data_IF_495871642892
#
_entry.id   IF_495871642892
#
_cell.length_a   1.000
_cell.length_b   1.000
_cell.length_c   1.000
_cell.angle_alpha   90.00
_cell.angle_beta   90.00
_cell.angle_gamma   90.00
#
_symmetry.space_group_name_H-M   'P 1'
#
loop_
_entity.id
_entity.type
_entity.pdbx_description
1 polymer ?
#
# COMPACT_ATOMS: atom_id res chain seq x y z
N UNK A 1 15.24 9.59 17.97
CA UNK A 1 15.72 8.32 17.69
C UNK A 1 17.29 8.31 18.30
N UNK A 2 18.49 7.37 19.48
CA UNK A 2 19.46 7.76 19.14
C UNK A 2 20.33 6.44 18.50
N UNK A 3 21.36 6.47 18.04
CA UNK A 3 22.40 5.43 17.08
C UNK A 3 23.58 5.51 17.58
N UNK A 4 24.09 4.88 18.63
CA UNK A 4 25.35 5.06 18.80
C UNK A 4 26.16 4.24 17.68
N UNK A 5 27.45 5.01 17.44
CA UNK A 5 28.53 4.19 16.34
C UNK A 5 29.46 3.77 16.91
N UNK A 6 29.69 2.21 16.85
CA UNK A 6 30.44 1.64 17.56
C UNK A 6 31.62 1.45 16.56
N UNK A 7 33.14 1.06 17.22
CA UNK A 7 34.13 0.90 16.80
C UNK A 7 34.57 -0.84 16.43
N UNK A 8 35.29 -1.26 15.92
CA UNK A 8 35.64 -2.89 16.22
C UNK A 8 35.32 -3.62 17.32
N UNK A 9 35.67 -3.06 18.08
CA UNK A 9 35.85 -3.50 19.86
C UNK A 9 34.48 -3.13 20.69
N UNK A 10 33.36 -2.64 20.21
CA UNK A 10 32.23 -2.15 20.41
C UNK A 10 32.14 -0.66 21.27
N UNK A 11 33.60 0.04 21.04
CA UNK A 11 33.36 1.33 21.67
C UNK A 11 32.84 2.55 21.23
N UNK A 12 31.90 3.00 21.65
CA UNK A 12 31.25 3.95 21.35
C UNK A 12 32.40 5.30 20.59
N UNK A 13 32.45 5.84 19.64
CA UNK A 13 33.22 6.53 18.91
C UNK A 13 32.22 7.78 18.07
N UNK A 14 31.00 8.09 18.13
CA UNK A 14 29.77 9.01 17.70
C UNK A 14 28.72 8.59 18.27
N UNK A 15 28.22 9.39 18.11
CA UNK A 15 26.78 9.76 18.32
C UNK A 15 25.41 10.08 17.11
N UNK A 16 24.19 9.30 16.28
CA UNK A 16 23.92 9.61 15.58
C UNK A 16 22.57 9.94 16.31
N UNK A 17 22.01 10.67 16.24
CA UNK A 17 20.44 11.32 16.79
C UNK A 17 19.80 11.66 15.14
N UNK A 18 18.51 11.28 15.34
CA UNK A 18 17.51 11.95 14.36
C UNK A 18 15.95 11.94 14.78
N UNK A 19 15.19 13.13 14.72
CA UNK A 19 13.66 13.23 15.06
C UNK A 19 12.87 12.62 14.06
N UNK A 20 12.21 11.67 14.71
CA UNK A 20 11.24 10.59 13.95
C UNK A 20 9.94 10.76 14.42
N UNK A 21 8.76 10.41 13.75
CA UNK A 21 7.71 10.21 13.94
C UNK A 21 7.03 8.94 14.55
N UNK A 22 8.14 7.77 15.28
CA UNK A 22 8.28 6.68 15.34
C UNK A 22 7.43 6.74 16.68
N UNK A 23 6.75 5.44 16.94
CA UNK A 23 5.95 5.27 18.63
C UNK A 23 7.20 5.16 19.35
N UNK A 24 7.88 4.84 19.42
CA UNK A 24 8.88 4.27 20.42
C UNK A 24 11.09 4.57 19.59
N UNK A 25 11.82 4.83 20.89
CA UNK A 25 13.12 5.15 20.53
C UNK A 25 13.26 3.54 19.46
N UNK A 26 12.53 2.50 20.17
CA UNK A 26 13.79 1.16 19.61
C UNK A 26 13.33 0.72 18.34
N UNK A 27 11.87 1.32 17.92
CA UNK A 27 11.03 1.06 16.69
C UNK A 27 11.95 1.52 15.07
N UNK A 28 11.85 1.27 14.11
CA UNK A 28 12.30 1.82 13.05
C UNK A 28 12.11 2.78 12.89
N UNK A 29 13.06 3.82 12.12
CA UNK A 29 12.85 5.28 12.07
C UNK A 29 11.22 5.66 10.98
N UNK A 30 10.54 6.41 11.38
CA UNK A 30 9.17 6.33 10.74
C UNK A 30 9.70 8.03 10.02
N UNK A 31 8.61 8.51 8.87
CA UNK A 31 8.29 9.77 7.92
C UNK A 31 7.55 9.47 7.17
N UNK A 32 7.02 10.95 6.85
CA UNK A 32 5.92 10.30 6.05
C UNK A 32 6.65 11.77 5.06
N UNK A 33 5.59 11.79 3.84
CA UNK A 33 5.50 12.78 3.28
C UNK A 33 5.88 13.78 3.12
N UNK A 34 6.62 15.09 2.62
CA UNK A 34 6.94 16.13 2.89
C UNK A 34 7.19 16.50 4.30
N UNK A 35 7.42 15.29 5.21
CA UNK A 35 8.79 15.63 6.43
C UNK A 35 10.16 16.27 5.57
N UNK A 36 10.59 17.38 6.96
CA UNK A 36 11.97 17.11 6.95
C UNK A 36 12.81 16.38 8.32
N UNK A 37 13.70 15.42 7.47
CA UNK A 37 14.49 14.70 8.35
C UNK A 37 15.82 15.53 9.08
N UNK A 38 15.15 15.69 9.76
CA UNK A 38 16.39 15.99 10.72
C UNK A 38 17.10 15.79 11.84
N UNK A 39 18.47 15.45 11.91
CA UNK A 39 19.52 15.05 12.71
C UNK A 39 20.67 15.45 12.94
N UNK A 40 20.99 14.84 13.69
CA UNK A 40 22.22 15.64 14.23
C UNK A 40 23.67 14.36 13.94
N UNK A 41 24.78 14.52 13.98
CA UNK A 41 25.67 13.56 14.12
C UNK A 41 26.99 14.17 15.29
N UNK A 42 27.20 13.91 15.75
CA UNK A 42 28.20 13.98 17.22
C UNK A 42 29.49 13.13 17.00
N UNK A 43 30.68 13.74 17.19
CA UNK A 43 31.71 12.48 16.84
C UNK A 43 32.79 13.51 17.88
N UNK A 44 33.75 12.60 18.78
CA UNK A 44 34.68 12.61 19.34
C UNK A 44 36.05 13.09 17.89
N UNK A 45 37.04 13.82 17.98
CA UNK A 45 38.27 13.87 16.89
C UNK A 45 39.60 13.87 18.02
N UNK A 46 40.34 12.74 17.73
CA UNK A 46 41.59 12.71 18.65
C UNK A 46 42.42 13.51 18.47
N UNK A 47 43.96 13.67 18.73
CA UNK A 47 45.30 14.08 18.58
C UNK A 47 45.69 13.39 17.27
N UNK A 48 45.89 13.83 16.74
CA UNK A 48 45.91 12.79 14.80
C UNK A 48 45.41 11.72 14.43
N UNK A 49 43.56 12.56 14.72
CA UNK A 49 42.51 12.04 13.60
C UNK A 49 43.00 12.23 12.13
N UNK A 50 42.82 11.10 11.32
CA UNK A 50 43.00 11.27 9.73
C UNK A 50 41.99 11.50 8.80
N UNK A 51 40.92 12.10 9.79
CA UNK A 51 39.96 12.85 9.54
C UNK A 51 39.92 13.14 7.84
N UNK A 52 38.60 13.04 6.68
CA UNK A 52 39.01 13.28 5.28
C UNK A 52 37.44 13.93 4.99
N UNK A 53 36.68 13.24 5.42
CA UNK A 53 35.02 14.05 5.26
C UNK A 53 34.16 13.19 5.91
N UNK A 54 33.38 14.02 6.06
CA UNK A 54 31.48 13.57 6.67
C UNK A 54 30.46 13.90 5.73
N UNK A 55 29.98 12.22 5.43
CA UNK A 55 29.04 12.58 4.42
C UNK A 55 27.83 11.77 5.19
N UNK A 56 26.67 12.19 4.92
CA UNK A 56 25.56 11.90 5.44
C UNK A 56 24.58 11.35 4.08
N UNK A 57 24.34 10.50 3.51
CA UNK A 57 23.08 10.10 2.39
C UNK A 57 22.01 9.39 2.89
N UNK A 58 20.61 9.94 1.79
CA UNK A 58 19.32 9.18 2.17
C UNK A 58 19.12 8.72 0.60
N UNK A 59 18.73 7.51 0.54
CA UNK A 59 18.23 6.81 -0.49
C UNK A 59 16.97 5.59 -0.41
N UNK A 60 15.93 5.92 -1.06
CA UNK A 60 15.34 5.17 -1.69
C UNK A 60 15.49 3.77 -2.91
N UNK A 61 15.48 3.02 -2.99
CA UNK A 61 15.87 1.32 -3.59
C UNK A 61 14.64 0.34 -3.81
N UNK A 62 14.02 0.03 -4.64
CA UNK A 62 13.37 -1.37 -4.98
C UNK A 62 14.71 -2.16 -4.76
N UNK A 63 14.23 -3.67 -4.01
CA UNK A 63 15.35 -4.40 -4.18
C UNK A 63 14.70 -5.63 -4.74
N UNK A 64 14.79 -6.70 -5.71
CA UNK A 64 14.05 -7.27 -6.54
C UNK A 64 14.60 -9.27 -5.78
N UNK A 65 16.03 -9.58 -5.46
CA UNK A 65 16.53 -10.27 -5.25
C UNK A 65 17.94 -10.34 -4.22
N UNK A 66 18.95 -10.95 -4.15
CA UNK A 66 19.68 -11.32 -3.57
C UNK A 66 20.92 -10.44 -3.62
N UNK A 67 20.81 -10.29 -5.14
CA UNK A 67 22.07 -10.28 -5.39
C UNK A 67 22.18 -8.03 -5.14
N UNK A 68 23.38 -7.73 -5.67
CA UNK A 68 24.11 -6.30 -5.80
C UNK A 68 22.67 -5.39 -6.76
N UNK A 69 23.14 -6.28 -7.96
CA UNK A 69 22.58 -5.82 -9.16
C UNK A 69 20.94 -5.84 -9.05
N UNK A 70 20.58 -6.30 -8.45
CA UNK A 70 18.71 -6.34 -7.96
C UNK A 70 18.30 -4.78 -7.21
N UNK A 71 19.31 -4.23 -7.29
CA UNK A 71 18.79 -3.07 -6.29
C UNK A 71 19.29 -1.84 -6.90
N UNK A 72 17.42 -1.45 -7.47
CA UNK A 72 17.65 0.18 -8.10
C UNK A 72 17.26 1.07 -7.37
N UNK A 73 17.50 1.93 -6.76
CA UNK A 73 18.02 3.01 -6.57
C UNK A 73 17.36 3.97 -7.03
N UNK A 74 16.35 4.37 -6.50
CA UNK A 74 14.87 5.40 -7.16
C UNK A 74 15.14 7.60 -7.08
N UNK A 75 15.72 7.06 -5.92
CA UNK A 75 16.01 8.38 -4.93
C UNK A 75 16.83 8.41 -4.17
N UNK A 76 18.10 9.76 -4.41
CA UNK A 76 19.52 9.66 -3.24
C UNK A 76 19.36 11.24 -2.91
N UNK A 77 19.81 11.49 -2.00
CA UNK A 77 20.48 12.69 -0.89
C UNK A 77 21.43 12.94 -0.88
N UNK A 78 22.71 13.86 -0.79
CA UNK A 78 23.28 13.71 -0.18
C UNK A 78 23.98 14.90 0.60
N UNK A 79 24.66 15.14 1.54
CA UNK A 79 25.25 16.74 2.35
C UNK A 79 26.74 16.27 2.96
N UNK A 80 27.52 17.07 2.55
CA UNK A 80 28.44 16.78 3.56
C UNK A 80 29.01 17.75 4.61
N UNK A 81 28.95 17.22 5.32
CA UNK A 81 28.92 17.88 6.84
C UNK A 81 30.19 18.53 6.63
N UNK A 82 31.71 17.63 6.41
CA UNK A 82 32.68 18.17 6.97
C UNK A 82 33.99 17.70 6.08
N UNK A 83 34.53 18.29 5.38
CA UNK A 83 35.69 18.03 4.68
C UNK A 83 37.06 18.68 5.33
N UNK A 84 37.95 18.17 5.31
CA UNK A 84 39.39 18.42 5.61
C UNK A 84 40.17 19.62 4.70
N UNK A 85 39.54 19.82 3.32
CA UNK A 85 39.01 21.46 2.59
C UNK A 85 39.13 22.30 2.95
N UNK A 86 37.92 22.31 3.28
CA UNK A 86 37.32 23.91 4.27
C UNK A 86 37.45 23.74 5.77
N UNK A 87 38.14 22.49 6.22
CA UNK A 87 38.75 23.24 7.64
C UNK A 87 39.50 21.92 7.94
N UNK A 88 40.71 22.16 8.98
CA UNK A 88 41.16 21.71 9.69
C UNK A 88 40.69 21.16 10.71
N UNK A 89 40.91 19.65 11.05
CA UNK A 89 40.05 19.03 11.94
C UNK A 89 40.85 19.59 13.00
N UNK A 90 39.90 19.96 14.13
CA UNK A 90 39.83 20.61 15.45
C UNK A 90 39.97 19.31 16.25
N UNK A 91 40.82 19.32 17.60
CA UNK A 91 40.72 18.30 18.31
C UNK A 91 39.43 18.91 19.38
N UNK A 92 38.48 17.89 19.43
CA UNK A 92 37.72 17.75 20.51
C UNK A 92 35.81 17.17 20.44
N UNK A 93 34.67 17.54 20.53
CA UNK A 93 33.40 17.48 20.33
C UNK A 93 33.35 17.94 19.41
N UNK A 94 32.74 17.17 18.10
CA UNK A 94 31.80 18.48 16.84
C UNK A 94 30.57 17.26 16.62
N UNK A 95 29.67 18.24 16.64
CA UNK A 95 28.34 18.24 16.54
C UNK A 95 28.24 18.70 14.88
N UNK A 96 27.59 17.99 14.31
CA UNK A 96 27.08 18.89 12.11
C UNK A 96 25.91 18.46 12.46
N UNK A 97 24.52 18.90 12.75
CA UNK A 97 23.21 19.11 12.09
C UNK A 97 23.08 18.88 11.20
N UNK A 98 22.21 18.28 10.29
CA UNK A 98 21.61 18.28 9.22
C UNK A 98 20.21 18.11 8.85
N UNK A 99 19.59 18.25 7.55
CA UNK A 99 18.48 18.50 7.49
C UNK A 99 18.19 17.81 5.66
N UNK A 100 17.32 16.64 5.58
CA UNK A 100 16.91 16.45 4.58
C UNK A 100 15.68 16.50 3.68
N UNK A 101 14.88 17.42 3.46
CA UNK A 101 13.40 17.52 2.55
C UNK A 101 13.43 15.95 2.14
N UNK A 102 12.19 15.51 2.14
CA UNK A 102 11.82 14.17 1.71
C UNK A 102 10.47 14.38 0.42
N UNK A 103 11.43 14.55 -0.73
CA UNK A 103 10.24 15.19 -1.85
C UNK A 103 9.07 14.41 -1.74
N UNK A 104 7.87 14.90 -1.84
CA UNK A 104 7.00 14.57 -2.40
C UNK A 104 6.85 13.52 -4.05
N UNK A 105 7.49 13.98 -4.78
CA UNK A 105 7.63 13.86 -6.48
C UNK A 105 9.28 13.93 -6.23
N UNK A 106 9.74 12.72 -7.23
CA UNK A 106 11.10 12.22 -7.79
C UNK A 106 10.56 11.95 -9.46
N UNK A 107 12.20 12.75 -10.39
CA UNK A 107 12.12 12.44 -11.73
C UNK A 107 13.22 11.03 -11.59
N UNK A 108 12.46 10.21 -12.04
CA UNK A 108 13.69 8.98 -12.13
C UNK A 108 15.09 9.71 -13.83
N UNK A 109 16.00 9.07 -13.47
CA UNK A 109 16.63 9.25 -14.40
C UNK A 109 17.00 8.94 -16.12
N UNK A 110 15.90 7.97 -16.25
CA UNK A 110 15.45 6.68 -17.00
C UNK A 110 14.40 7.17 -17.45
N UNK A 111 13.36 7.90 -17.20
CA UNK A 111 11.84 8.00 -17.70
C UNK A 111 11.47 9.80 -17.14
N UNK A 112 11.11 10.59 -17.96
CA UNK A 112 10.65 11.76 -18.18
C UNK A 112 9.03 11.74 -17.12
N UNK A 113 8.73 10.96 -17.12
CA UNK A 113 7.50 11.30 -15.67
C UNK A 113 7.65 11.47 -14.40
N UNK A 114 7.19 12.43 -13.69
CA UNK A 114 7.59 12.43 -11.66
C UNK A 114 6.75 11.30 -11.72
N UNK A 115 7.08 10.48 -10.17
CA UNK A 115 6.35 10.14 -10.11
C UNK A 115 6.36 9.86 -8.01
N UNK A 116 5.33 9.78 -7.56
CA UNK A 116 5.28 10.13 -5.68
C UNK A 116 5.98 8.57 -5.11
N UNK A 117 6.87 9.31 -4.13
CA UNK A 117 7.65 8.24 -3.63
C UNK A 117 6.93 6.66 -3.34
N UNK A 118 7.19 5.80 -3.17
CA UNK A 118 5.97 4.70 -2.80
C UNK A 118 6.64 4.30 -1.58
N UNK A 119 5.75 3.48 -0.59
CA UNK A 119 5.19 3.24 0.78
C UNK A 119 6.39 2.62 0.66
N UNK A 120 7.23 2.07 2.02
CA UNK A 120 8.51 1.62 2.25
C UNK A 120 7.38 -0.15 2.37
N UNK A 121 7.82 -1.09 2.11
CA UNK A 121 7.48 -2.61 1.38
C UNK A 121 8.15 -3.47 1.75
N UNK A 122 7.59 -4.52 2.76
CA UNK A 122 8.49 -5.55 2.98
C UNK A 122 7.51 -7.02 3.57
N UNK A 123 7.61 -7.69 2.51
CA UNK A 123 6.67 -8.92 2.76
C UNK A 123 7.34 -9.89 2.50
N UNK A 124 6.78 -11.11 3.38
CA UNK A 124 7.17 -12.88 3.12
C UNK A 124 7.18 -12.96 2.25
N UNK A 125 6.15 -13.00 1.36
CA UNK A 125 6.13 -14.11 0.18
C UNK A 125 6.10 -13.09 -1.02
N UNK A 126 6.46 -12.13 -1.43
CA UNK A 126 6.98 -11.15 -2.36
C UNK A 126 8.22 -11.25 -2.46
N UNK A 127 9.13 -11.09 -3.60
CA UNK A 127 10.53 -11.62 -3.67
C UNK A 127 11.42 -9.32 -4.14
N UNK A 128 10.12 -8.59 -3.81
CA UNK A 128 10.48 -7.54 -3.56
C UNK A 128 9.98 -7.03 -2.75
N UNK A 129 10.98 -5.77 -2.20
CA UNK A 129 11.15 -4.76 -1.03
C UNK A 129 11.38 -3.24 -1.44
N UNK A 130 11.00 -2.38 -0.71
CA UNK A 130 10.77 -0.97 -0.82
C UNK A 130 11.40 -0.57 0.52
N UNK A 131 13.00 -0.20 0.20
CA UNK A 131 14.37 0.12 1.43
C UNK A 131 14.16 2.16 1.09
N UNK A 132 14.20 2.45 2.15
CA UNK A 132 14.90 3.92 2.69
C UNK A 132 16.04 3.64 3.93
N UNK A 133 17.16 4.44 3.59
CA UNK A 133 18.13 4.10 4.35
C UNK A 133 18.73 5.07 4.17
N UNK A 134 19.24 5.32 5.87
CA UNK A 134 20.12 6.49 5.97
C UNK A 134 21.65 6.02 6.33
N UNK A 135 22.61 6.83 5.54
CA UNK A 135 24.14 6.17 6.20
C UNK A 135 24.66 7.42 6.05
N UNK A 136 25.46 7.09 7.02
CA UNK A 136 27.08 8.24 7.48
C UNK A 136 28.03 6.86 6.80
N UNK A 137 28.76 8.03 6.23
CA UNK A 137 30.10 7.84 5.71
C UNK A 137 30.93 8.47 6.16
N UNK A 138 32.45 8.18 7.29
CA UNK A 138 33.37 8.63 7.84
C UNK A 138 34.70 8.00 7.10
N UNK A 139 35.28 8.80 5.99
CA UNK A 139 36.46 8.76 5.71
C UNK A 139 37.66 9.12 6.15
N UNK A 140 38.62 8.46 6.85
CA UNK A 140 39.60 8.85 7.23
C UNK A 140 40.82 8.76 6.34
N UNK A 141 42.07 9.21 6.33
CA UNK A 141 43.03 9.24 5.65
C UNK A 141 44.12 7.57 5.75
N UNK A 142 45.46 7.58 4.91
CA UNK A 142 46.15 6.66 5.08
C UNK A 142 45.97 5.37 5.89
N UNK A 143 45.28 3.82 5.44
CA UNK A 143 44.95 2.31 5.98
C UNK A 143 44.44 2.55 7.53
N UNK A 144 43.67 3.47 7.84
CA UNK A 144 42.24 3.52 8.59
C UNK A 144 41.03 2.97 7.68
N UNK A 145 40.39 2.20 8.16
CA UNK A 145 38.91 1.79 7.15
C UNK A 145 38.35 2.47 7.08
N UNK A 146 37.40 3.14 6.57
CA UNK A 146 36.22 3.74 6.22
C UNK A 146 35.34 3.47 7.40
N UNK A 147 34.54 4.60 8.17
CA UNK A 147 33.09 3.77 9.03
C UNK A 147 32.09 4.17 7.88
N UNK A 148 31.64 3.32 8.10
CA UNK A 148 29.61 3.13 7.27
C UNK A 148 28.77 3.11 8.39
N UNK A 149 27.87 3.54 8.72
CA UNK A 149 26.78 3.18 9.78
C UNK A 149 25.57 3.21 8.33
N UNK A 150 25.13 2.66 8.68
CA UNK A 150 23.65 2.47 7.51
C UNK A 150 22.28 2.60 8.83
N UNK A 151 21.03 2.31 8.53
CA UNK A 151 19.94 2.12 9.10
C UNK A 151 18.82 2.41 8.44
N UNK A 152 17.69 1.73 8.44
CA UNK A 152 16.84 1.67 7.80
C UNK A 152 15.70 2.84 8.22
N UNK A 153 14.87 3.13 7.51
CA UNK A 153 13.39 4.08 7.73
C UNK A 153 12.28 3.87 6.76
N UNK A 154 11.24 3.68 7.89
CA UNK A 154 9.94 3.18 7.32
C UNK A 154 9.69 4.59 6.96
N UNK A 155 9.03 4.80 5.61
CA UNK A 155 8.51 5.68 4.96
C UNK A 155 6.96 5.92 4.37
N UNK A 156 6.33 6.89 4.69
CA UNK A 156 4.57 6.18 4.80
C UNK A 156 4.45 8.13 3.81
N UNK A 157 3.78 7.67 2.47
CA UNK A 157 3.46 8.72 1.78
C UNK A 157 2.01 8.86 2.02
N UNK A 158 1.66 10.24 1.75
CA UNK A 158 0.56 10.94 3.05
C UNK A 158 -0.88 10.94 1.21
N UNK A 159 -1.13 10.16 0.93
CA UNK A 159 -2.50 10.21 -0.36
C UNK A 159 -3.75 9.90 0.47
N UNK A 160 -4.40 10.69 -0.17
CA UNK A 160 -6.25 10.75 0.63
C UNK A 160 -6.89 10.44 -0.59
N UNK A 161 -7.74 9.65 -0.32
CA UNK A 161 -9.32 9.67 -0.96
C UNK A 161 -10.32 11.66 -0.92
N UNK A 162 -10.92 11.96 -1.78
CA UNK A 162 -11.81 12.74 -2.15
C UNK A 162 -12.58 12.49 -0.91
N UNK A 163 -13.69 13.51 -0.57
CA UNK A 163 -14.79 13.34 0.95
C UNK A 163 -15.93 12.29 0.05
N UNK A 164 -16.37 11.63 0.69
CA UNK A 164 -17.39 10.86 0.25
C UNK A 164 -19.11 11.63 -0.04
N UNK A 165 -19.38 11.25 -0.91
CA UNK A 165 -20.85 12.02 -1.06
C UNK A 165 -21.98 12.95 0.07
N UNK A 166 -22.19 13.99 0.15
CA UNK A 166 -23.11 14.59 0.97
C UNK A 166 -23.86 13.33 1.39
N UNK A 167 -24.85 12.85 0.78
CA UNK A 167 -25.71 11.55 1.30
C UNK A 167 -24.91 11.07 2.61
N UNK A 168 -23.97 10.56 1.85
CA UNK A 168 -23.20 9.08 2.69
C UNK A 168 -22.22 9.89 4.24
N UNK A 169 -21.90 10.99 3.49
CA UNK A 169 -21.31 11.74 4.97
C UNK A 169 -21.99 11.98 6.21
N UNK A 170 -23.73 12.44 5.63
CA UNK A 170 -24.72 12.38 6.45
C UNK A 170 -24.98 10.83 7.51
N UNK A 171 -25.27 10.28 6.27
CA UNK A 171 -25.71 8.80 7.03
C UNK A 171 -24.23 7.94 8.33
N UNK A 172 -23.22 8.50 7.83
CA UNK A 172 -21.86 8.41 8.69
C UNK A 172 -22.10 9.21 10.02
N UNK A 173 -22.33 11.03 9.93
CA UNK A 173 -22.52 11.14 11.14
C UNK A 173 -23.36 10.88 11.63
N UNK A 174 -24.71 10.18 11.89
CA UNK A 174 -25.88 10.48 12.24
C UNK A 174 -26.00 8.74 12.48
N UNK A 175 -25.05 7.86 12.13
CA UNK A 175 -24.50 6.42 12.17
C UNK A 175 -25.88 6.08 12.01
N UNK A 176 -26.41 6.02 11.01
CA UNK A 176 -27.36 5.32 9.93
C UNK A 176 -26.77 4.92 8.71
N UNK A 177 -27.91 4.07 8.21
CA UNK A 177 -27.92 2.88 6.88
C UNK A 177 -27.47 3.51 5.98
N UNK A 178 -26.45 3.15 5.00
CA UNK A 178 -25.92 3.84 3.91
C UNK A 178 -27.42 4.05 2.86
N UNK A 179 -27.47 5.10 1.94
CA UNK A 179 -28.51 4.98 1.37
C UNK A 179 -28.00 4.02 -0.06
N UNK A 180 -28.98 3.67 -0.49
CA UNK A 180 -28.45 2.71 -1.98
C UNK A 180 -27.93 3.37 -3.15
N UNK A 181 -27.60 2.59 -4.32
CA UNK A 181 -27.41 3.36 -5.65
C UNK A 181 -28.25 4.02 -6.08
N UNK A 182 -29.97 3.39 -6.08
CA UNK A 182 -31.14 4.97 -6.30
C UNK A 182 -31.21 5.87 -5.73
N UNK A 183 -30.70 5.92 -3.93
CA UNK A 183 -31.11 6.91 -3.22
C UNK A 183 -29.81 8.08 -3.59
N UNK A 184 -28.60 7.62 -3.53
CA UNK A 184 -27.78 8.38 -3.86
C UNK A 184 -26.84 7.97 -5.01
N UNK A 185 -27.16 8.35 -5.59
CA UNK A 185 -26.20 7.72 -7.45
C UNK A 185 -24.68 8.31 -7.48
N UNK A 186 -24.55 9.56 -6.96
CA UNK A 186 -23.44 10.65 -6.60
C UNK A 186 -22.61 9.57 -6.01
N UNK A 187 -23.29 8.68 -4.96
CA UNK A 187 -22.31 8.08 -3.56
C UNK A 187 -22.18 6.52 -4.25
N UNK A 188 -22.43 6.30 -5.34
CA UNK A 188 -22.09 4.85 -5.87
C UNK A 188 -21.15 4.80 -7.31
N UNK A 189 -20.09 4.31 -7.59
CA UNK A 189 -19.68 3.74 -9.02
C UNK A 189 -20.23 2.56 -9.21
N UNK A 190 -21.05 3.05 -10.58
CA UNK A 190 -21.59 1.61 -11.05
C UNK A 190 -20.26 1.15 -11.77
N UNK A 191 -19.64 -0.45 -11.92
CA UNK A 191 -19.20 -0.78 -13.17
C UNK A 191 -20.28 -1.76 -13.82
N UNK A 192 -19.74 -2.17 -15.41
CA UNK A 192 -20.58 -3.07 -16.27
C UNK A 192 -21.62 -4.21 -15.56
N UNK A 193 -21.93 -4.88 -16.45
CA UNK A 193 -22.67 -5.76 -16.05
C UNK A 193 -21.63 -7.29 -16.19
N UNK A 194 -22.27 -8.03 -16.28
CA UNK A 194 -20.64 -9.40 -15.79
C UNK A 194 -21.98 -11.06 -15.78
N UNK A 195 -21.78 -11.66 -16.70
CA UNK A 195 -22.52 -12.91 -17.17
C UNK A 195 -21.94 -13.94 -15.93
N UNK A 196 -22.24 -14.67 -15.20
CA UNK A 196 -21.88 -15.82 -14.81
C UNK A 196 -22.66 -16.70 -15.19
N UNK A 197 -21.57 -17.75 -16.00
CA UNK A 197 -22.32 -18.97 -16.62
C UNK A 197 -21.38 -20.05 -15.59
N UNK A 198 -22.72 -20.88 -15.77
CA UNK A 198 -22.65 -22.53 -14.89
C UNK A 198 -24.01 -23.44 -14.89
N UNK A 199 -24.23 -24.69 -14.31
CA UNK A 199 -24.78 -25.72 -14.18
C UNK A 199 -25.07 -25.57 -12.53
N UNK A 200 -26.90 -25.61 -12.46
CA UNK A 200 -27.59 -26.31 -11.22
C UNK A 200 -27.65 -27.43 -11.74
N UNK A 201 -26.86 -28.08 -9.86
CA UNK A 201 -27.34 -29.63 -10.02
C UNK A 201 -26.01 -30.54 -10.66
N UNK A 202 -25.49 -29.72 -11.28
CA UNK A 202 -24.59 -30.42 -12.99
C UNK A 202 -25.35 -30.58 -13.79
N UNK A 203 -26.74 -30.29 -13.91
CA UNK A 203 -27.42 -30.52 -15.11
C UNK A 203 -28.00 -29.64 -15.85
N UNK A 204 -28.63 -28.90 -15.30
CA UNK A 204 -29.37 -27.85 -15.92
C UNK A 204 -27.76 -26.44 -15.98
N UNK A 205 -28.07 -25.89 -17.56
CA UNK A 205 -27.21 -24.60 -17.53
C UNK A 205 -28.14 -23.41 -16.92
N UNK A 206 -27.81 -22.84 -16.35
CA UNK A 206 -27.78 -21.67 -15.77
C UNK A 206 -27.11 -20.47 -16.00
N UNK A 207 -27.54 -19.55 -16.02
CA UNK A 207 -27.00 -17.82 -16.44
C UNK A 207 -27.61 -16.62 -15.87
N UNK A 208 -26.53 -16.40 -14.80
CA UNK A 208 -26.80 -15.28 -14.20
C UNK A 208 -26.58 -14.01 -14.18
N UNK A 209 -27.06 -13.22 -14.58
CA UNK A 209 -26.43 -11.46 -15.27
C UNK A 209 -26.05 -10.71 -13.04
N UNK A 210 -25.24 -10.91 -13.43
CA UNK A 210 -24.49 -10.02 -12.22
C UNK A 210 -24.59 -8.82 -12.62
N UNK A 211 -25.27 -7.85 -12.61
CA UNK A 211 -25.28 -6.19 -12.83
C UNK A 211 -24.92 -5.26 -11.20
N UNK A 212 -23.43 -4.71 -11.60
CA UNK A 212 -22.92 -3.35 -11.01
C UNK A 212 -22.52 -4.09 -9.52
N UNK A 213 -21.47 -4.54 -9.82
CA UNK A 213 -21.05 -4.23 -8.17
C UNK A 213 -20.53 -2.77 -8.21
N UNK A 214 -21.36 -2.80 -6.95
CA UNK A 214 -20.89 -0.76 -7.01
C UNK A 214 -20.34 -0.30 -5.83
N UNK A 215 -19.55 0.48 -6.05
CA UNK A 215 -18.59 0.56 -4.80
C UNK A 215 -18.83 2.23 -4.52
N UNK A 216 -18.60 2.53 -3.19
CA UNK A 216 -19.01 4.09 -2.81
C UNK A 216 -17.69 4.44 -3.48
N UNK A 217 -17.82 5.70 -4.13
CA UNK A 217 -16.69 6.37 -4.73
C UNK A 217 -16.71 7.35 -3.73
N UNK A 218 -14.83 7.48 -3.73
CA UNK A 218 -14.52 8.37 -3.19
C UNK A 218 -13.23 8.66 -4.01
N UNK A 219 -13.11 9.17 -4.47
CA UNK A 219 -12.21 9.64 -6.07
C UNK A 219 -10.97 10.40 -5.52
N UNK A 220 -9.75 9.94 -6.38
CA UNK A 220 -8.22 10.32 -5.58
C UNK A 220 -8.57 11.77 -5.76
N UNK A 221 -8.00 12.83 -4.79
CA UNK A 221 -7.76 14.50 -4.77
C UNK A 221 -6.80 14.32 -6.31
N UNK A 222 -5.69 13.92 -6.33
CA UNK A 222 -4.62 13.63 -7.75
C UNK A 222 -5.42 13.32 -8.63
N UNK A 223 -6.27 12.30 -8.93
CA UNK A 223 -6.73 11.69 -9.86
C UNK A 223 -7.95 11.41 -9.69
N UNK A 224 -9.03 12.06 -10.19
CA UNK A 224 -10.52 12.39 -9.81
C UNK A 224 -11.00 10.92 -10.66
N UNK A 225 -10.59 10.26 -11.32
CA UNK A 225 -11.00 9.06 -12.39
C UNK A 225 -10.86 7.97 -12.11
N UNK A 226 -10.16 8.16 -10.75
CA UNK A 226 -9.27 6.83 -9.80
C UNK A 226 -10.76 6.43 -8.37
N UNK A 227 -10.94 5.15 -8.24
CA UNK A 227 -11.59 4.98 -6.52
C UNK A 227 -10.66 4.96 -5.71
N UNK A 228 -10.42 5.46 -4.73
CA UNK A 228 -9.79 5.59 -3.46
C UNK A 228 -10.18 5.19 -2.10
N UNK A 229 -9.54 4.34 -1.64
CA UNK A 229 -9.89 4.32 -0.22
C UNK A 229 -8.78 4.06 0.88
N UNK A 230 -9.19 4.80 2.30
CA UNK A 230 -8.12 4.85 2.95
C UNK A 230 -7.94 3.29 3.69
N UNK A 231 -6.51 2.69 3.82
CA UNK A 231 -6.07 1.58 4.56
C UNK A 231 -6.89 1.54 6.04
N UNK A 232 -7.50 0.30 6.58
CA UNK A 232 -7.59 0.18 7.94
C UNK A 232 -9.54 0.56 7.84
N UNK A 233 -10.22 1.50 6.43
CA UNK A 233 -11.08 1.57 6.18
C UNK A 233 -12.17 0.26 5.71
N UNK A 234 -13.37 0.77 5.20
CA UNK A 234 -14.12 -0.21 4.58
C UNK A 234 -14.54 0.19 3.28
N UNK A 235 -15.36 -0.66 2.66
CA UNK A 235 -15.53 -0.39 1.28
C UNK A 235 -17.01 -0.28 0.88
N UNK A 236 -17.71 -0.37 1.42
CA UNK A 236 -19.05 -0.71 0.85
C UNK A 236 -19.52 -0.92 -0.91
N UNK A 237 -20.08 -2.20 -0.80
CA UNK A 237 -20.38 -2.66 -1.74
C UNK A 237 -21.88 -3.14 -2.14
N UNK A 238 -22.41 -3.37 -3.49
CA UNK A 238 -23.64 -3.27 -3.72
C UNK A 238 -24.20 -3.98 -5.07
N UNK A 239 -24.58 -5.29 -4.87
CA UNK A 239 -24.78 -5.79 -6.22
C UNK A 239 -26.39 -6.34 -6.66
N UNK A 240 -27.28 -6.36 -7.67
CA UNK A 240 -27.53 -6.53 -7.92
C UNK A 240 -27.55 -8.26 -9.08
N UNK A 241 -28.09 -9.28 -8.73
CA UNK A 241 -28.35 -10.30 -9.44
C UNK A 241 -30.22 -10.52 -10.02
N UNK A 242 -29.57 -10.87 -11.65
CA UNK A 242 -30.81 -10.89 -12.47
C UNK A 242 -30.80 -12.32 -13.10
N UNK A 243 -32.09 -13.12 -13.03
CA UNK A 243 -31.60 -14.26 -13.83
C UNK A 243 -33.52 -14.73 -13.98
N UNK A 244 -33.61 -15.17 -15.36
CA UNK A 244 -34.92 -15.74 -15.13
C UNK A 244 -35.44 -17.09 -14.82
N UNK A 245 -34.04 -17.98 -14.26
CA UNK A 245 -33.86 -18.93 -13.64
C UNK A 245 -33.56 -18.82 -12.32
N UNK A 246 -35.26 -18.67 -11.07
CA UNK A 246 -35.35 -18.25 -9.90
C UNK A 246 -34.57 -18.92 -8.68
N UNK A 247 -34.14 -20.56 -9.15
CA UNK A 247 -33.17 -21.13 -8.15
C UNK A 247 -31.94 -21.13 -8.70
N UNK A 248 -31.21 -21.00 -9.96
CA UNK A 248 -30.05 -20.62 -9.98
C UNK A 248 -29.85 -19.08 -8.85
N UNK A 249 -30.36 -18.02 -9.20
CA UNK A 249 -30.60 -16.78 -8.97
C UNK A 249 -30.68 -17.02 -7.06
N UNK A 250 -31.77 -17.54 -6.39
CA UNK A 250 -31.61 -17.90 -5.26
C UNK A 250 -30.18 -18.65 -4.77
N UNK A 251 -29.42 -19.47 -5.24
CA UNK A 251 -28.38 -19.89 -5.11
C UNK A 251 -26.87 -19.19 -4.66
N UNK A 252 -26.83 -18.21 -5.76
CA UNK A 252 -26.33 -17.25 -6.33
C UNK A 252 -26.73 -16.11 -5.09
N UNK A 253 -27.86 -15.71 -4.80
CA UNK A 253 -27.71 -14.70 -3.69
C UNK A 253 -28.05 -15.10 -2.22
N UNK A 254 -26.89 -16.76 -2.35
CA UNK A 254 -26.76 -16.58 -0.68
C UNK A 254 -25.97 -16.21 -0.17
N UNK A 255 -25.51 -15.41 1.01
CA UNK A 255 -24.58 -14.32 1.24
C UNK A 255 -23.28 -15.24 1.13
N UNK A 256 -22.25 -16.11 1.47
CA UNK A 256 -21.68 -17.09 1.12
C UNK A 256 -21.65 -17.56 -0.36
N UNK A 257 -22.37 -17.50 -1.16
CA UNK A 257 -22.47 -18.04 -2.18
C UNK A 257 -21.03 -16.86 -3.29
N UNK A 258 -21.11 -15.65 -2.76
CA UNK A 258 -20.80 -14.20 -3.66
C UNK A 258 -19.45 -14.48 -2.81
N UNK A 259 -18.53 -14.29 -3.99
CA UNK A 259 -16.98 -14.33 -4.12
C UNK A 259 -16.39 -13.18 -4.56
N UNK A 260 -16.13 -12.11 -4.02
CA UNK A 260 -15.89 -10.71 -4.01
C UNK A 260 -14.73 -10.38 -2.76
N UNK A 261 -13.09 -10.33 -3.16
CA UNK A 261 -12.31 -10.09 -2.98
C UNK A 261 -11.40 -8.90 -3.16
N UNK A 262 -10.67 -8.06 -2.20
CA UNK A 262 -10.05 -7.31 -2.36
C UNK A 262 -8.68 -7.73 -2.24
N UNK A 263 -8.06 -7.54 -3.52
CA UNK A 263 -6.87 -8.14 -4.31
C UNK A 263 -6.01 -7.32 -4.48
N UNK A 264 -4.31 -7.42 -3.87
CA UNK A 264 -3.17 -6.25 -4.36
C UNK A 264 -2.45 -7.13 -5.71
N UNK A 265 -2.14 -6.38 -6.60
CA UNK A 265 -1.21 -6.54 -7.41
C UNK A 265 0.50 -5.78 -7.13
N UNK A 266 1.73 -6.94 -7.22
CA UNK A 266 2.62 -5.85 -7.23
C UNK A 266 3.74 -6.31 -8.29
N UNK A 267 3.67 -5.78 -9.03
CA UNK A 267 4.26 -5.74 -10.68
C UNK A 267 5.71 -5.18 -10.19
N UNK A 268 6.55 -5.63 -11.19
CA UNK A 268 8.11 -5.62 -10.82
C UNK A 268 9.01 -5.79 -12.88
N UNK A 269 9.81 -5.49 -13.19
CA UNK A 269 11.19 -6.15 -13.55
C UNK A 269 12.39 -7.00 -12.77
N UNK A 270 12.07 -8.04 -13.14
CA UNK A 270 13.21 -9.66 -13.02
C UNK A 270 13.60 -9.62 -14.11
N UNK A 271 15.12 -9.79 -14.12
CA UNK A 271 16.13 -9.99 -14.64
C UNK A 271 16.00 -11.93 -14.12
N UNK A 272 15.30 -12.64 -15.13
CA UNK A 272 16.11 -14.06 -15.11
C UNK A 272 17.60 -14.65 -15.50
N UNK A 273 18.25 -15.46 -14.80
CA UNK A 273 18.91 -15.85 -14.21
C UNK A 273 19.27 -17.21 -15.76
N UNK A 274 17.86 -17.64 -15.46
CA UNK A 274 17.81 -18.98 -16.44
C UNK A 274 17.27 -18.74 -18.15
N UNK A 275 17.13 -17.97 -18.41
CA UNK A 275 16.65 -17.60 -19.32
C UNK A 275 17.44 -16.17 -20.72
N UNK A 276 18.47 -15.62 -19.23
CA UNK A 276 19.09 -14.31 -19.71
C UNK A 276 17.82 -13.56 -20.20
N UNK A 277 16.79 -13.17 -19.73
CA UNK A 277 15.73 -12.46 -20.27
C UNK A 277 15.09 -10.94 -19.07
N UNK A 278 15.06 -10.48 -19.22
CA UNK A 278 14.56 -9.45 -18.74
C UNK A 278 13.23 -9.35 -18.57
N UNK A 279 12.03 -9.30 -17.54
CA UNK A 279 10.39 -9.64 -18.12
C UNK A 279 9.93 -8.71 -16.99
N UNK A 280 8.90 -8.24 -17.68
CA UNK A 280 7.82 -7.91 -16.00
C UNK A 280 6.95 -9.30 -15.77
N UNK A 281 7.12 -9.22 -13.98
CA UNK A 281 6.63 -10.20 -12.81
C UNK A 281 5.89 -9.22 -12.59
N UNK A 282 4.23 -10.39 -12.04
CA UNK A 282 3.12 -9.81 -11.56
C UNK A 282 2.83 -10.69 -10.47
N UNK A 283 2.71 -10.32 -9.33
CA UNK A 283 2.19 -10.95 -8.22
C UNK A 283 0.57 -10.76 -7.84
N UNK A 284 0.18 -11.35 -7.23
CA UNK A 284 -1.43 -11.31 -5.99
C UNK A 284 -0.84 -11.89 -4.80
N UNK A 285 -2.08 -11.33 -4.30
CA UNK A 285 -2.39 -11.37 -2.95
C UNK A 285 -3.57 -11.03 -2.88
N UNK A 286 -4.59 -11.99 -2.37
CA UNK A 286 -6.15 -11.44 -2.29
C UNK A 286 -6.38 -11.38 -0.28
N UNK A 287 -6.17 -9.86 -0.08
CA UNK A 287 -6.05 -9.29 1.26
C UNK A 287 -7.33 -9.62 2.40
N UNK A 288 -8.80 -9.58 1.44
CA UNK A 288 -10.04 -9.49 2.79
C UNK A 288 -11.26 -9.99 1.32
N UNK A 289 -12.00 -10.91 2.02
CA UNK A 289 -13.74 -11.26 1.39
C UNK A 289 -14.37 -9.61 1.50
N UNK A 290 -15.14 -9.61 1.04
CA UNK A 290 -16.28 -9.19 0.98
C UNK A 290 -17.36 -10.13 1.99
N UNK A 291 -17.88 -9.00 3.02
CA UNK A 291 -18.99 -10.04 3.94
C UNK A 291 -20.57 -9.11 2.87
N UNK A 292 -21.43 -10.47 3.19
CA UNK A 292 -22.57 -9.90 2.57
C UNK A 292 -23.96 -9.76 2.83
N UNK A 293 -24.91 -9.65 2.88
CA UNK A 293 -26.08 -9.47 3.38
C UNK A 293 -27.22 -9.36 2.86
N UNK A 294 -28.28 -9.85 2.20
CA UNK A 294 -29.79 -9.65 1.49
C UNK A 294 -30.07 -8.14 1.78
N UNK A 295 -30.87 -7.89 0.68
CA UNK A 295 -31.86 -6.52 1.06
C UNK A 295 -33.24 -6.97 0.21
N UNK A 296 -34.12 -8.25 0.94
CA UNK A 296 -35.14 -8.19 0.14
C UNK A 296 -36.17 -7.39 0.34
N UNK A 297 -36.00 -6.06 0.74
CA UNK A 297 -37.01 -4.99 0.39
C UNK A 297 -36.83 -4.25 -1.40
N UNK A 298 -35.77 -4.70 -1.78
CA UNK A 298 -35.35 -4.46 -3.62
C UNK A 298 -35.22 -5.81 -4.39
N UNK A 299 -36.07 -6.92 -3.66
CA UNK A 299 -35.98 -8.42 -4.29
C UNK A 299 -37.55 -8.55 -5.32
N UNK A 300 -37.43 -8.68 -6.61
CA UNK A 300 -38.12 -8.76 -7.46
C UNK A 300 -38.24 -10.64 -7.67
N UNK A 301 -39.10 -11.03 -8.39
CA UNK A 301 -39.47 -12.51 -9.13
C UNK A 301 -37.92 -12.68 -9.49
N UNK A 302 -37.46 -11.90 -10.47
CA UNK A 302 -36.04 -12.06 -11.36
C UNK A 302 -34.94 -11.25 -10.92
N UNK A 303 -34.99 -10.92 -9.39
CA UNK A 303 -34.03 -9.97 -8.61
C UNK A 303 -33.78 -10.57 -7.68
N UNK A 304 -32.27 -10.41 -7.51
CA UNK A 304 -31.89 -10.39 -5.85
C UNK A 304 -31.05 -9.14 -5.78
N UNK A 305 -31.14 -8.76 -4.53
CA UNK A 305 -30.37 -7.58 -3.89
C UNK A 305 -29.58 -7.77 -2.74
N UNK A 306 -27.92 -7.48 -2.37
CA UNK A 306 -26.94 -7.70 -1.75
C UNK A 306 -26.61 -6.32 -1.25
N UNK A 307 -26.43 -5.98 -0.18
CA UNK A 307 -25.33 -5.47 0.59
C UNK A 307 -24.28 -5.75 0.62
N UNK A 308 -23.10 -5.55 0.72
CA UNK A 308 -21.99 -6.28 1.35
C UNK A 308 -20.55 -4.62 1.99
N UNK A 309 -19.77 -5.42 2.13
CA UNK A 309 -18.58 -4.79 3.12
C UNK A 309 -17.20 -5.67 3.15
N UNK A 310 -16.13 -4.70 2.57
CA UNK A 310 -15.17 -5.21 2.25
C UNK A 310 -14.20 -4.31 3.36
N UNK A 311 -13.27 -5.09 4.55
CA UNK A 311 -12.75 -4.63 5.56
C UNK A 311 -10.75 -4.38 4.64
N UNK A 312 -10.39 -3.51 4.85
CA UNK A 312 -9.18 -2.65 3.78
C UNK A 312 -8.10 -3.25 5.09
N UNK A 313 -7.33 -3.98 5.39
CA UNK A 313 -6.35 -4.24 6.12
C UNK A 313 -5.76 -2.95 6.36
N UNK A 314 -5.43 -2.90 7.69
CA UNK A 314 -4.88 -1.49 8.46
C UNK A 314 -3.43 -1.42 7.78
N UNK A 315 -2.21 -2.53 7.73
CA UNK A 315 -1.04 -2.81 7.17
C UNK A 315 -1.25 -2.48 5.78
N UNK A 316 -2.05 -2.38 4.84
CA UNK A 316 -2.17 -2.12 3.45
C UNK A 316 -1.28 -1.15 3.02
N UNK A 317 -0.20 -1.35 2.49
CA UNK A 317 0.58 -0.46 1.83
C UNK A 317 -0.46 0.77 0.94
N UNK A 318 0.17 1.99 0.57
CA UNK A 318 -0.51 2.58 -0.48
C UNK A 318 0.02 2.28 -2.02
N UNK A 319 -0.95 2.50 -2.54
CA UNK A 319 -0.99 2.28 -4.08
C UNK A 319 -0.09 3.43 -5.04
N UNK A 320 1.07 2.74 -5.27
CA UNK A 320 2.35 3.22 -6.01
C UNK A 320 2.36 2.94 -7.26
N UNK A 321 3.19 3.93 -8.04
CA UNK A 321 3.92 3.21 -9.66
C UNK A 321 5.80 3.88 -9.25
N UNK A 322 6.56 3.15 -9.24
CA UNK A 322 7.70 3.61 -9.40
C UNK A 322 8.47 3.07 -10.51
N UNK A 323 8.48 3.65 -11.26
CA UNK A 323 9.76 3.11 -12.21
C UNK A 323 9.13 1.95 -12.92
N UNK A 324 9.91 0.72 -12.70
CA UNK A 324 10.12 -0.45 -12.98
C UNK A 324 8.78 -1.26 -11.92
N UNK A 325 8.26 -0.48 -11.01
CA UNK A 325 7.78 -1.11 -9.79
C UNK A 325 6.33 -0.69 -9.53
N UNK A 326 5.66 -1.94 -9.05
CA UNK A 326 4.45 -1.10 -8.94
C UNK A 326 3.40 -1.78 -7.77
N UNK A 327 2.78 -1.23 -6.92
CA UNK A 327 1.36 -1.77 -6.14
C UNK A 327 0.34 -0.89 -6.57
N UNK A 328 -0.72 -2.10 -7.24
CA UNK A 328 -1.85 -2.04 -7.59
C UNK A 328 -3.04 -2.35 -6.94
N UNK A 329 -3.91 -2.23 -6.83
CA UNK A 329 -5.56 -3.14 -6.14
C UNK A 329 -6.38 -2.91 -6.93
N UNK A 330 -7.32 -4.22 -7.00
CA UNK A 330 -8.63 -4.39 -7.69
C UNK A 330 -9.33 -4.83 -6.54
N UNK A 331 -10.82 -4.73 -6.36
CA UNK A 331 -11.84 -5.73 -6.38
C UNK A 331 -12.80 -6.45 -7.20
N UNK A 332 -12.13 -7.57 -6.73
CA UNK A 332 -12.58 -8.78 -8.02
C UNK A 332 -13.96 -9.96 -7.28
N UNK A 333 -14.94 -9.89 -8.69
CA UNK A 333 -16.20 -10.62 -8.46
C UNK A 333 -15.51 -11.55 -9.72
N UNK A 334 -15.45 -13.32 -8.13
CA UNK A 334 -15.20 -14.23 -9.31
C UNK A 334 -16.43 -15.02 -9.47
N UNK A 335 -16.57 -16.18 -9.92
CA UNK A 335 -18.13 -16.82 -10.10
C UNK A 335 -18.17 -17.53 -8.74
N UNK A 336 -19.40 -17.42 -8.69
CA UNK A 336 -20.11 -18.41 -6.88
C UNK A 336 -19.50 -19.16 -6.38
N UNK A 337 -19.28 -19.13 -5.46
CA UNK A 337 -19.43 -21.11 -4.68
C UNK A 337 -20.18 -21.11 -3.88
N UNK A 338 -21.20 -21.99 -4.46
CA UNK A 338 -22.63 -21.78 -4.41
C UNK A 338 -22.83 -24.12 -4.27
N UNK A 339 -23.26 -24.54 -2.82
CA UNK A 339 -23.12 -25.55 -3.25
C UNK A 339 -24.61 -26.10 -3.97
N UNK A 340 -24.78 -26.93 -5.04
CA UNK A 340 -25.46 -26.57 -6.26
C UNK A 340 -25.36 -26.03 -7.80
N UNK A 341 -24.58 -25.25 -7.62
CA UNK A 341 -24.05 -24.43 -8.57
C UNK A 341 -22.04 -24.87 -9.22
N UNK A 342 -22.07 -25.13 -10.46
CA UNK A 342 -20.86 -25.25 -10.85
C UNK A 342 -20.54 -24.71 -11.99
N UNK A 343 -19.94 -23.75 -11.83
CA UNK A 343 -19.35 -22.32 -12.33
C UNK A 343 -18.37 -22.97 -14.00
N UNK A 344 -18.20 -22.42 -15.11
CA UNK A 344 -17.36 -22.40 -16.36
C UNK A 344 -16.38 -21.53 -16.01
N UNK A 345 -16.45 -20.25 -15.50
CA UNK A 345 -15.53 -19.38 -15.38
C UNK A 345 -14.37 -19.85 -14.17
N UNK A 346 -12.71 -19.35 -14.60
CA UNK A 346 -11.71 -20.14 -13.37
C UNK A 346 -11.10 -18.56 -13.60
N UNK A 347 -11.47 -17.28 -14.07
CA UNK A 347 -11.32 -15.96 -13.91
C UNK A 347 -12.15 -14.95 -13.53
N UNK A 348 -11.54 -13.83 -13.08
CA UNK A 348 -12.47 -12.85 -12.09
C UNK A 348 -13.67 -12.87 -13.22
N UNK A 349 -14.48 -12.62 -13.18
CA UNK A 349 -15.90 -11.92 -13.81
C UNK A 349 -16.18 -10.55 -14.03
N UNK A 350 -15.72 -9.91 -12.90
CA UNK A 350 -15.09 -8.23 -13.03
C UNK A 350 -13.92 -8.07 -12.39
N UNK A 351 -12.92 -7.25 -12.43
CA UNK A 351 -12.04 -6.47 -11.94
C UNK A 351 -12.30 -4.93 -12.10
N UNK A 352 -12.66 -4.72 -10.76
CA UNK A 352 -12.43 -2.94 -11.09
C UNK A 352 -11.30 -2.53 -10.17
N UNK A 353 -10.29 -1.82 -10.88
CA UNK A 353 -9.45 -1.36 -9.91
C UNK A 353 -9.50 0.06 -9.09
N UNK A 354 -8.97 0.19 -8.15
CA UNK A 354 -9.42 0.87 -6.82
C UNK A 354 -7.52 1.30 -6.21
N UNK A 355 -7.08 2.59 -5.65
CA UNK A 355 -6.46 2.65 -5.02
C UNK A 355 -6.62 3.13 -3.55
N UNK A 356 -5.28 2.57 -2.61
CA UNK A 356 -5.19 2.83 -1.24
C UNK A 356 -4.64 3.66 -1.06
N UNK A 357 -5.24 4.46 -0.16
CA UNK A 357 -4.81 5.63 0.68
C UNK A 357 -4.34 5.32 1.80
N UNK A 358 -3.18 6.33 2.23
CA UNK A 358 -2.58 6.27 3.81
C UNK A 358 -3.40 7.20 4.90
N UNK A 359 -4.09 8.09 4.34
CA UNK A 359 -4.54 8.94 5.11
C UNK A 359 -6.29 9.18 4.45
N UNK A 360 -6.75 9.47 5.85
CA UNK A 360 -8.30 10.09 5.14
C UNK A 360 -8.31 11.01 4.25
N UNK A 361 -9.96 11.08 3.83
CA UNK A 361 -10.04 12.63 3.33
C UNK A 361 -10.32 13.38 4.20
N UNK A 362 -10.13 14.72 4.00
CA UNK A 362 -9.92 15.85 4.81
C UNK A 362 -11.57 16.52 5.26
N UNK A 363 -11.65 16.99 6.72
CA UNK A 363 -13.08 17.04 6.56
C UNK A 363 -14.02 16.32 6.76
N UNK A 364 -13.99 15.15 6.37
CA UNK A 364 -14.77 14.17 5.84
C UNK A 364 -14.91 13.36 7.62
N UNK A 365 -16.63 12.81 7.55
CA UNK A 365 -16.45 11.83 8.59
C UNK A 365 -15.30 10.57 8.68
N UNK A 366 -15.36 10.17 9.51
CA UNK A 366 -14.69 8.60 9.26
C UNK A 366 -15.99 7.61 8.69
N UNK A 367 -15.37 5.96 7.66
CA UNK A 367 -16.08 5.56 6.87
C UNK A 367 -16.55 4.79 8.54
N UNK A 368 -17.84 3.91 8.59
CA UNK A 368 -18.62 3.44 9.60
C UNK A 368 -18.76 1.78 8.98
N UNK A 369 -18.19 0.92 9.29
CA UNK A 369 -18.85 -0.31 9.58
C UNK A 369 -19.91 -1.00 9.64
N UNK A 370 -20.67 -1.43 9.13
CA UNK A 370 -21.96 -1.99 8.80
C UNK A 370 -21.99 -3.55 9.29
N UNK A 371 -21.37 -4.25 8.44
CA UNK A 371 -21.17 -5.75 8.40
C UNK A 371 -21.43 -6.28 9.49
N UNK A 372 -22.46 -6.99 9.77
CA UNK A 372 -23.40 -8.01 10.70
C UNK A 372 -21.53 -8.74 11.10
N UNK A 373 -21.71 -8.96 12.68
CA UNK A 373 -20.48 -9.98 13.51
C UNK A 373 -20.50 -10.98 12.81
N UNK A 374 -19.06 -11.33 12.04
CA UNK A 374 -18.65 -12.48 11.52
C UNK A 374 -18.87 -13.48 12.51
N UNK A 375 -19.34 -14.53 13.03
CA UNK A 375 -18.90 -15.66 13.50
C UNK A 375 -17.62 -15.85 12.94
N UNK A 376 -16.22 -15.47 13.36
CA UNK A 376 -15.19 -16.16 13.01
C UNK A 376 -14.96 -17.87 13.78
N UNK A 377 -15.31 -18.39 13.11
CA UNK A 377 -15.05 -19.71 12.90
C UNK A 377 -13.92 -20.41 12.72
N UNK A 378 -12.99 -20.03 14.16
CA UNK A 378 -11.87 -20.24 14.40
C UNK A 378 -11.27 -21.35 13.77
N UNK A 379 -10.34 -20.93 12.63
CA UNK A 379 -9.19 -21.96 11.98
C UNK A 379 -8.80 -22.20 12.88
N UNK A 380 -7.76 -23.49 13.55
CA UNK A 380 -6.76 -22.70 14.50
C UNK A 380 -5.37 -22.90 13.21
N UNK A 381 -4.63 -22.07 13.97
CA UNK A 381 -3.51 -21.22 13.10
C UNK A 381 -2.18 -22.62 13.12
#
# INVERSE_FOLDING_TARGET
HRFPLLDKRGREWGLLTFDSGARSAQSTLLFYEDDIMHGSLEMGTEKNDSLRSVTVKVAGAVVAGPLVDDRTVFWKLSSSLWTRKNSPPEIGRHVWPFAFPIPSEVTNSGSPANFKLPESFLERHTRITVLYEISVIVTRGMFRTENHFKTHVRYVPCTRPAPPSALRQRAYRLNQALPGPREDPDGWYTNGTAMAHGHVFRTRQAVVQCTAINLSPHYNIDNPFQLCYTRGSVIPCWITLESGDVEALDLFAAPDALVVHLRRFVRHQTTSLVANQTGPTQSFTTLAPAAWWPKPEHDTTYTRTLEGEIRVPADSVSSSATGQFSISYAVELFSPDSVGFTCTDSSALVSLPISIATMHATNAPRPVAYAPPSYDVFTPR
#
